data_IF_134781656161
#
_entry.id   IF_134781656161
#
_cell.length_a   1.000
_cell.length_b   1.000
_cell.length_c   1.000
_cell.angle_alpha   90.00
_cell.angle_beta   90.00
_cell.angle_gamma   90.00
#
_symmetry.space_group_name_H-M   'P 1'
#
loop_
_entity.id
_entity.type
_entity.pdbx_description
1 polymer ?
#
# COMPACT_ATOMS: atom_id res chain seq x y z
N UNK A 1 2.80 11.89 8.22
CA UNK A 1 3.92 11.72 7.78
C UNK A 1 3.75 11.10 5.96
N UNK A 2 5.07 11.53 5.50
CA UNK A 2 5.42 11.10 4.31
C UNK A 2 5.99 10.16 4.05
N UNK A 3 6.37 8.92 3.70
CA UNK A 3 6.70 7.37 3.35
C UNK A 3 6.97 7.50 1.73
N UNK A 4 7.78 6.97 1.54
CA UNK A 4 8.65 6.45 -0.50
C UNK A 4 9.18 5.53 -0.44
N UNK A 5 8.73 4.45 -0.89
CA UNK A 5 8.95 3.36 -1.47
C UNK A 5 9.24 3.07 -2.96
N UNK A 6 10.11 1.96 -3.66
CA UNK A 6 10.46 1.33 -5.00
C UNK A 6 8.92 0.81 -5.44
N UNK A 7 8.06 0.22 -4.95
CA UNK A 7 7.03 -0.64 -5.29
C UNK A 7 5.98 -1.39 -4.36
N UNK A 8 4.73 -1.23 -4.79
CA UNK A 8 4.22 -2.26 -3.82
C UNK A 8 3.69 -3.45 -3.92
N UNK A 9 3.74 -4.43 -2.93
CA UNK A 9 3.69 -5.61 -2.85
C UNK A 9 2.87 -6.59 -2.19
N UNK A 10 2.20 -7.20 -2.57
CA UNK A 10 1.26 -8.89 -1.54
C UNK A 10 1.85 -8.72 -0.63
N UNK A 11 1.24 -9.14 0.90
CA UNK A 11 2.01 -9.26 2.38
C UNK A 11 1.20 -9.94 3.03
N UNK A 12 1.31 -11.05 3.23
CA UNK A 12 0.92 -12.17 4.16
C UNK A 12 0.48 -11.29 6.08
N UNK A 13 1.09 -10.19 6.08
CA UNK A 13 1.55 -9.64 7.88
C UNK A 13 0.34 -8.57 7.44
N UNK A 14 0.71 -7.50 6.31
CA UNK A 14 0.19 -6.16 6.42
C UNK A 14 -1.83 -6.28 6.15
N UNK A 15 -2.26 -5.13 6.68
CA UNK A 15 -3.69 -4.98 6.63
C UNK A 15 -4.81 -4.44 5.49
N UNK A 16 -3.40 -3.58 4.96
CA UNK A 16 -3.65 -2.41 4.29
C UNK A 16 -4.37 -2.86 3.15
N UNK A 17 -5.79 -2.62 2.46
CA UNK A 17 -6.30 -3.15 0.92
C UNK A 17 -6.83 -4.84 1.09
N UNK A 18 -6.80 -5.46 1.97
CA UNK A 18 -7.00 -6.91 2.03
C UNK A 18 -8.68 -7.04 1.83
N UNK A 19 -8.83 -7.82 0.94
CA UNK A 19 -10.47 -8.11 0.56
C UNK A 19 -10.45 -7.07 -1.25
N UNK A 20 -9.72 -6.14 -1.32
CA UNK A 20 -9.55 -5.11 -2.60
C UNK A 20 -8.88 -5.54 -3.59
N UNK A 21 -7.68 -6.54 -3.48
CA UNK A 21 -6.34 -6.49 -4.16
C UNK A 21 -6.64 -8.03 -4.01
N UNK A 22 -6.42 -9.21 -2.84
CA UNK A 22 -6.39 -9.90 -2.40
C UNK A 22 -7.14 -10.92 -1.03
N UNK A 23 -8.03 -11.70 -1.34
CA UNK A 23 -8.66 -12.07 -0.43
C UNK A 23 -8.69 -12.26 0.91
N UNK A 24 -7.40 -12.84 1.41
CA UNK A 24 -6.75 -12.34 2.91
C UNK A 24 -5.80 -12.24 3.35
N UNK A 25 -4.86 -11.37 2.19
CA UNK A 25 -3.67 -10.39 1.70
C UNK A 25 -3.80 -9.26 1.90
N UNK A 26 -2.59 -8.22 2.96
CA UNK A 26 -3.15 -6.98 2.05
C UNK A 26 -1.70 -6.22 1.73
N UNK A 27 -1.55 -5.37 1.24
CA UNK A 27 -0.64 -4.39 0.41
C UNK A 27 0.33 -4.18 1.65
N UNK A 28 1.94 -4.49 0.89
CA UNK A 28 3.06 -3.50 1.88
C UNK A 28 3.84 -2.60 0.59
N UNK A 29 4.46 -2.16 1.37
CA UNK A 29 5.38 -0.91 0.52
C UNK A 29 7.13 -1.78 0.72
N UNK A 30 7.36 -1.92 -0.51
CA UNK A 30 8.84 -2.43 -0.43
C UNK A 30 10.11 -1.14 -0.68
N UNK A 31 10.78 -1.01 0.27
CA UNK A 31 11.96 -0.45 0.60
C UNK A 31 11.35 0.70 1.13
N UNK A 32 10.29 0.89 2.18
CA UNK A 32 9.93 2.25 2.57
C UNK A 32 10.88 3.05 3.46
N UNK A 33 11.28 4.01 3.09
CA UNK A 33 11.79 5.29 3.34
C UNK A 33 10.58 6.50 3.60
N UNK A 34 11.66 6.92 5.27
CA UNK A 34 10.39 8.18 5.85
C UNK A 34 10.96 9.27 4.98
N UNK A 35 10.56 10.23 5.14
CA UNK A 35 10.77 11.18 3.72
C UNK A 35 10.90 12.59 4.41
N UNK A 36 9.44 13.21 5.33
CA UNK A 36 9.44 14.44 6.13
C UNK A 36 7.98 13.94 7.41
N UNK A 37 8.08 14.84 8.56
CA UNK A 37 6.35 15.10 9.02
C UNK A 37 5.90 15.71 8.23
N UNK A 38 4.24 15.54 8.58
CA UNK A 38 3.34 16.01 7.83
C UNK A 38 2.81 16.90 9.37
N UNK A 39 2.64 18.03 9.79
CA UNK A 39 2.25 18.12 10.94
C UNK A 39 0.99 18.58 10.55
N UNK A 40 0.38 19.33 9.37
CA UNK A 40 -0.50 19.49 9.47
C UNK A 40 -2.06 18.48 8.66
N UNK A 41 -1.38 17.03 8.77
CA UNK A 41 -2.55 16.43 8.16
C UNK A 41 -2.92 15.35 9.19
N UNK A 42 -4.59 15.31 9.55
CA UNK A 42 -5.28 14.53 10.14
C UNK A 42 -5.50 12.76 9.74
N UNK A 43 -5.62 11.94 10.76
CA UNK A 43 -5.25 10.46 10.84
C UNK A 43 -6.43 10.37 9.44
N UNK A 44 -7.90 10.60 9.30
CA UNK A 44 -8.57 10.43 8.55
C UNK A 44 -8.12 10.82 6.75
N UNK A 45 -7.04 12.08 6.80
CA UNK A 45 -6.51 12.59 5.56
C UNK A 45 -5.40 11.41 4.59
N UNK A 46 -4.88 11.37 5.69
CA UNK A 46 -4.20 9.78 5.51
C UNK A 46 -4.38 9.00 3.86
N UNK A 47 -3.51 8.56 3.04
CA UNK A 47 -4.16 7.62 2.43
C UNK A 47 -4.81 6.56 2.62
N UNK A 48 -6.13 5.93 2.00
CA UNK A 48 -6.81 4.99 2.18
C UNK A 48 -6.59 3.65 1.91
N UNK A 49 -6.96 2.39 1.72
CA UNK A 49 -6.87 0.91 1.86
C UNK A 49 -7.45 1.61 -0.18
N UNK A 50 -8.22 2.28 -0.17
CA UNK A 50 -8.87 2.34 -1.40
C UNK A 50 -7.68 2.81 -2.30
N UNK A 51 -7.00 4.00 -2.15
CA UNK A 51 -5.85 4.70 -2.59
C UNK A 51 -4.98 3.89 -2.98
N UNK A 52 -4.47 2.88 -1.57
CA UNK A 52 -3.06 1.62 -1.74
C UNK A 52 -3.52 0.73 -2.90
N UNK A 53 -4.92 0.26 -2.90
CA UNK A 53 -5.34 -0.61 -3.57
C UNK A 53 -5.07 -0.25 -5.74
N UNK A 54 -5.76 1.23 -5.46
CA UNK A 54 -5.15 2.03 -6.69
C UNK A 54 -4.18 1.72 -7.49
N UNK A 55 -3.28 2.59 -6.03
CA UNK A 55 -1.81 2.57 -7.00
C UNK A 55 -1.28 1.45 -6.63
N UNK A 56 -1.59 0.21 -6.21
CA UNK A 56 -0.90 -1.18 -6.21
C UNK A 56 -1.21 -1.36 -8.27
N UNK A 57 -2.36 -0.88 -8.58
CA UNK A 57 -3.10 -1.72 -9.52
C UNK A 57 -2.51 -0.72 -10.82
N UNK A 58 -2.11 0.37 -10.38
CA UNK A 58 -1.46 1.35 -11.41
C UNK A 58 -0.27 1.51 -11.58
N UNK A 59 0.85 0.53 -10.90
CA UNK A 59 2.21 0.29 -11.34
C UNK A 59 2.30 -0.91 -12.95
N UNK A 60 3.54 -0.42 -13.34
CA UNK A 60 3.93 -0.44 -14.39
C UNK A 60 4.26 -2.30 -14.73
N UNK A 61 4.71 -2.25 -13.22
CA UNK A 61 5.20 -3.85 -13.08
C UNK A 61 3.38 -4.21 -12.95
N UNK A 62 3.08 -5.50 -13.66
CA UNK A 62 2.10 -6.46 -13.40
C UNK A 62 2.95 -7.09 -11.85
N UNK A 63 2.10 -7.10 -11.03
CA UNK A 63 2.61 -8.10 -9.63
C UNK A 63 1.87 -9.45 -9.78
N UNK A 64 2.52 -10.74 -9.67
CA UNK A 64 1.52 -11.91 -9.58
C UNK A 64 0.77 -11.50 -7.88
N UNK A 65 -0.87 -11.14 -8.45
CA UNK A 65 -1.82 -11.68 -7.59
C UNK A 65 -2.16 -13.25 -7.13
N UNK A 66 -1.01 -13.97 -6.91
CA UNK A 66 -1.05 -15.76 -6.95
C UNK A 66 -2.53 -15.95 -5.92
N UNK A 67 -3.42 -16.58 -6.15
CA UNK A 67 -4.52 -17.16 -5.27
C UNK A 67 -3.74 -18.63 -5.05
N UNK A 68 -3.98 -18.58 -3.86
CA UNK A 68 -3.01 -19.81 -2.93
C UNK A 68 -3.49 -21.12 -3.32
#
# INVERSE_FOLDING_TARGET
>A
MGIRGADFTVSPVHQAAVGLVHPSRGISIRFPRYVRTVADRKPDECSTSEDIAAMFCSQTRKMDVAED
#
